data_IF_838655680996
#
_entry.id   IF_838655680996
#
_cell.length_a   1.000
_cell.length_b   1.000
_cell.length_c   1.000
_cell.angle_alpha   90.00
_cell.angle_beta   90.00
_cell.angle_gamma   90.00
#
_symmetry.space_group_name_H-M   'P 1'
#
loop_
_entity.id
_entity.type
_entity.pdbx_description
1 polymer ?
#
# COMPACT_ATOMS: atom_id res chain seq x y z
N UNK A 1 2.11 12.55 14.50
CA UNK A 1 1.49 11.18 13.92
C UNK A 1 2.77 10.65 13.72
N UNK A 2 2.82 9.48 14.18
CA UNK A 2 4.64 8.84 13.80
C UNK A 2 4.19 8.10 12.90
N UNK A 3 4.66 8.47 11.33
CA UNK A 3 4.48 7.52 10.23
C UNK A 3 5.20 6.35 9.94
N UNK A 4 4.18 5.07 10.19
CA UNK A 4 4.91 3.77 10.28
C UNK A 4 5.75 3.49 8.77
N UNK A 5 6.85 2.69 9.12
CA UNK A 5 7.74 2.53 7.80
C UNK A 5 7.30 0.97 7.08
N UNK A 6 7.01 0.80 6.26
CA UNK A 6 6.33 -0.44 5.53
C UNK A 6 7.24 -0.50 3.93
N UNK A 7 7.56 -1.78 3.91
CA UNK A 7 8.39 -2.55 2.55
C UNK A 7 7.30 -2.03 1.69
N UNK A 8 7.67 -2.15 0.08
CA UNK A 8 6.86 -1.61 -0.83
C UNK A 8 5.86 -3.28 -1.35
N UNK A 9 5.75 -3.96 -0.93
CA UNK A 9 4.97 -5.30 -1.23
C UNK A 9 3.92 -5.14 -0.13
N UNK A 10 4.58 -4.63 1.22
CA UNK A 10 3.10 -4.17 2.38
C UNK A 10 2.46 -3.31 2.14
N UNK A 11 3.26 -1.86 1.77
CA UNK A 11 2.19 -0.99 1.11
C UNK A 11 1.15 -1.92 0.26
N UNK A 12 1.43 -2.29 -0.84
CA UNK A 12 0.42 -2.90 -1.64
C UNK A 12 -0.28 -3.51 -0.92
N UNK A 13 0.05 -4.44 -0.59
CA UNK A 13 -0.88 -5.38 -0.37
C UNK A 13 -2.03 -4.43 1.05
N UNK A 14 -1.54 -3.50 2.02
CA UNK A 14 -2.53 -2.72 2.73
C UNK A 14 -3.52 -2.11 2.05
N UNK A 15 -2.81 -1.16 0.79
CA UNK A 15 -3.89 -0.33 -0.12
C UNK A 15 -4.97 -1.31 -0.42
N UNK A 16 -4.44 -2.47 -1.01
CA UNK A 16 -5.26 -3.86 -1.63
C UNK A 16 -6.34 -4.30 -1.06
N UNK A 17 -5.96 -4.42 0.25
CA UNK A 17 -6.80 -5.10 1.58
C UNK A 17 -8.13 -3.66 1.88
N UNK A 18 -7.72 -2.49 1.69
CA UNK A 18 -8.28 -1.02 2.20
C UNK A 18 -9.30 -1.24 0.78
N UNK A 19 -8.76 -0.82 -0.21
CA UNK A 19 -9.58 -0.71 -1.72
C UNK A 19 -10.67 -2.42 -1.34
N UNK A 20 -9.81 -3.62 -1.33
CA UNK A 20 -11.14 -4.83 -1.35
C UNK A 20 -12.26 -4.81 0.41
N UNK A 21 -11.97 -3.72 1.02
CA UNK A 21 -13.00 -3.23 2.23
C UNK A 21 -13.94 -2.48 2.07
N UNK A 22 -13.42 -1.72 0.55
CA UNK A 22 -14.65 -0.31 0.26
C UNK A 22 -15.86 -1.40 0.03
N UNK A 23 -17.19 -1.09 0.58
CA UNK A 23 -18.00 -1.94 -0.19
C UNK A 23 -18.74 -1.24 -1.40
N UNK A 24 -18.64 -0.12 -1.85
CA UNK A 24 -18.46 0.37 -3.63
C UNK A 24 -17.49 -0.70 -4.42
N UNK A 25 -16.04 -1.21 -4.20
CA UNK A 25 -15.63 -1.44 -4.80
C UNK A 25 -16.07 -3.07 -4.58
N UNK A 26 -16.41 -3.97 -3.47
CA UNK A 26 -17.12 -4.82 -3.43
C UNK A 26 -18.17 -5.72 -3.65
N UNK A 27 -18.72 -4.70 -3.88
CA UNK A 27 -20.35 -4.48 -4.41
C UNK A 27 -20.30 -4.89 -5.77
N UNK A 28 -19.38 -3.95 -6.97
CA UNK A 28 -19.43 -4.39 -7.97
C UNK A 28 -18.10 -5.14 -8.76
N UNK A 29 -17.73 -6.16 -7.44
CA UNK A 29 -16.37 -6.78 -7.34
C UNK A 29 -15.30 -6.81 -8.16
N UNK A 30 -14.90 -5.85 -8.33
CA UNK A 30 -13.79 -5.30 -8.96
C UNK A 30 -12.60 -4.96 -8.77
N UNK A 31 -11.70 -6.13 -9.06
CA UNK A 31 -10.36 -6.19 -8.37
C UNK A 31 -9.20 -4.66 -8.94
N UNK A 32 -9.36 -3.78 -8.13
CA UNK A 32 -8.57 -2.69 -8.29
C UNK A 32 -7.06 -3.30 -8.22
N UNK A 33 -5.90 -3.30 -9.30
CA UNK A 33 -4.69 -3.67 -9.24
C UNK A 33 -3.91 -2.64 -8.59
N UNK A 34 -3.42 -2.86 -8.05
CA UNK A 34 -2.68 -1.91 -7.33
C UNK A 34 -1.11 -2.11 -7.55
N UNK A 35 -0.29 -1.51 -7.92
CA UNK A 35 0.95 -1.31 -8.28
C UNK A 35 1.85 -1.04 -7.17
N UNK A 36 2.97 -1.56 -7.67
CA UNK A 36 4.28 -1.44 -7.00
C UNK A 36 4.51 -0.23 -5.92
N UNK A 37 4.32 0.36 -4.94
CA UNK A 37 4.78 1.97 -4.80
C UNK A 37 6.53 2.10 -5.17
N UNK A 38 6.75 2.63 -5.83
CA UNK A 38 8.14 3.24 -5.57
C UNK A 38 8.71 4.55 -4.66
N UNK A 39 9.83 4.07 -4.33
CA UNK A 39 10.79 5.39 -3.72
C UNK A 39 10.89 6.69 -4.56
N UNK A 40 10.25 7.60 -4.13
CA UNK A 40 10.42 8.69 -4.78
C UNK A 40 10.69 9.98 -3.78
N UNK A 41 11.28 11.42 -4.08
CA UNK A 41 11.47 12.59 -2.69
C UNK A 41 10.60 12.70 -2.29
N UNK A 42 10.64 12.49 -0.88
CA UNK A 42 9.31 13.12 -0.36
C UNK A 42 8.67 15.10 -0.36
N UNK A 43 7.68 14.28 -0.53
CA UNK A 43 6.42 15.60 -1.26
C UNK A 43 6.13 16.57 0.01
N UNK A 44 5.68 17.19 -0.15
CA UNK A 44 5.17 18.46 0.93
C UNK A 44 4.38 17.34 2.27
N UNK A 45 3.95 16.57 2.03
CA UNK A 45 2.85 16.02 2.87
C UNK A 45 4.08 15.03 3.93
N UNK A 46 5.24 14.79 3.01
CA UNK A 46 6.84 14.05 3.80
C UNK A 46 6.19 12.50 3.66
N UNK A 47 5.81 12.00 2.57
CA UNK A 47 4.91 10.77 1.59
C UNK A 47 6.51 10.83 0.60
N UNK A 48 7.40 9.82 0.78
CA UNK A 48 8.69 9.11 0.02
C UNK A 48 8.39 8.70 -0.87
N UNK A 49 6.79 8.07 -1.17
CA UNK A 49 6.72 7.38 -2.54
C UNK A 49 5.75 7.53 -3.21
N UNK A 50 5.39 6.62 -4.40
CA UNK A 50 4.36 6.82 -5.59
C UNK A 50 4.07 5.91 -5.82
N UNK A 51 2.53 5.90 -6.96
CA UNK A 51 1.39 5.01 -7.48
C UNK A 51 1.33 5.65 -8.43
N UNK A 52 2.01 5.36 -9.70
CA UNK A 52 1.72 5.71 -11.01
C UNK A 52 0.62 5.05 -11.88
N UNK A 53 0.28 4.05 -11.92
CA UNK A 53 -0.85 3.46 -12.45
C UNK A 53 -1.42 2.15 -11.77
N UNK A 54 -2.57 2.84 -11.02
CA UNK A 54 -3.36 1.71 -10.80
C UNK A 54 -4.61 0.82 -11.88
N UNK A 55 -4.52 -0.40 -12.52
CA UNK A 55 -5.66 -1.08 -13.52
C UNK A 55 -6.64 -0.89 -12.56
N UNK A 56 -7.61 -1.11 -13.28
CA UNK A 56 -8.72 -1.26 -13.33
C UNK A 56 -9.87 -0.65 -12.63
N UNK A 57 -9.24 0.82 -11.93
CA UNK A 57 -9.77 2.12 -11.11
C UNK A 57 -10.65 3.36 -11.54
N UNK A 58 -11.01 2.91 -13.26
CA UNK A 58 -12.50 3.70 -13.84
C UNK A 58 -13.58 3.30 -12.84
N UNK A 59 -13.81 4.58 -12.92
CA UNK A 59 -15.49 3.98 -12.24
C UNK A 59 -15.21 4.54 -10.15
N UNK A 60 -14.03 3.95 -10.22
CA UNK A 60 -13.48 4.55 -8.45
C UNK A 60 -12.72 4.96 -7.83
N UNK A 61 -12.01 5.92 -9.07
CA UNK A 61 -10.77 6.96 -9.08
C UNK A 61 -10.46 7.57 -7.46
N UNK A 62 -12.25 8.18 -7.10
CA UNK A 62 -11.57 9.25 -5.88
C UNK A 62 -11.32 7.94 -4.80
N UNK A 63 -12.66 6.99 -4.79
CA UNK A 63 -12.19 6.38 -3.56
C UNK A 63 -10.38 5.70 -3.48
N UNK A 64 -10.43 5.45 -4.52
CA UNK A 64 -8.69 4.67 -4.88
C UNK A 64 -8.15 6.17 -4.26
N UNK A 65 -7.77 6.73 -4.72
CA UNK A 65 -7.10 8.31 -4.17
C UNK A 65 -7.36 8.55 -2.64
N UNK A 66 -8.56 8.87 -2.06
CA UNK A 66 -8.77 8.35 -0.79
C UNK A 66 -8.19 7.60 0.34
N UNK A 67 -8.23 6.38 -0.14
CA UNK A 67 -7.16 5.37 0.57
C UNK A 67 -5.65 5.31 0.17
N UNK A 68 -5.62 5.74 -1.27
CA UNK A 68 -3.73 5.75 -0.92
C UNK A 68 -3.58 7.09 -0.54
N UNK A 69 -3.91 8.28 -0.18
CA UNK A 69 -4.24 9.46 0.39
C UNK A 69 -3.72 9.24 1.70
N UNK A 70 -4.44 8.68 2.56
CA UNK A 70 -4.81 7.83 3.93
C UNK A 70 -3.42 6.75 4.14
N UNK A 71 -2.77 6.03 3.10
CA UNK A 71 -2.02 5.22 3.77
C UNK A 71 -0.80 6.24 3.45
N UNK A 72 -0.39 7.04 2.35
CA UNK A 72 0.55 7.80 2.34
C UNK A 72 0.69 8.84 3.34
N UNK A 73 -0.14 9.11 4.12
CA UNK A 73 -0.15 10.17 5.38
C UNK A 73 0.12 9.05 6.71
N UNK A 74 -0.18 7.85 6.47
CA UNK A 74 -0.02 7.18 7.84
C UNK A 74 2.03 6.16 7.60
N UNK A 75 1.77 6.06 6.20
CA UNK A 75 3.46 5.32 6.16
C UNK A 75 3.61 5.93 5.28
N UNK A 76 5.02 5.61 5.42
CA UNK A 76 6.34 5.82 4.56
C UNK A 76 7.12 4.21 3.40
N UNK A 77 7.17 4.49 2.50
CA UNK A 77 8.29 3.70 2.15
C UNK A 77 9.77 3.14 2.60
N UNK A 78 9.61 2.20 3.40
CA UNK A 78 10.87 1.59 4.09
C UNK A 78 12.10 1.09 2.70
N UNK A 79 13.05 1.97 3.17
CA UNK A 79 14.24 1.67 1.58
C UNK A 79 15.11 0.82 2.23
N UNK A 80 14.88 0.07 3.31
CA UNK A 80 15.42 -1.59 3.75
C UNK A 80 14.08 -2.36 3.17
N UNK A 81 14.85 -2.94 1.98
CA UNK A 81 13.94 -3.60 1.09
C UNK A 81 14.40 -5.04 1.74
N UNK A 82 14.92 -5.76 2.73
CA UNK A 82 15.79 -6.28 3.25
C UNK A 82 15.51 -6.51 5.04
N UNK A 83 13.83 -7.11 5.43
CA UNK A 83 13.45 -7.08 6.49
C UNK A 83 11.61 -8.17 6.80
N UNK A 84 11.71 -8.60 5.97
CA UNK A 84 10.33 -9.59 5.99
C UNK A 84 10.59 -11.13 5.47
N UNK A 85 12.23 -11.42 5.04
CA UNK A 85 12.76 -12.83 5.47
C UNK A 85 12.88 -13.37 6.65
N UNK A 86 12.83 -12.54 7.50
CA UNK A 86 13.21 -12.88 8.90
C UNK A 86 12.19 -13.68 9.98
N UNK A 87 11.20 -12.96 9.43
CA UNK A 87 9.45 -13.24 10.70
C UNK A 87 8.70 -14.21 10.41
N UNK A 88 8.69 -15.37 9.69
CA UNK A 88 8.48 -16.74 9.25
C UNK A 88 9.30 -17.94 8.66
N UNK A 89 10.22 -17.78 9.40
CA UNK A 89 10.98 -18.83 9.54
C UNK A 89 11.95 -19.48 10.74
N UNK A 90 10.73 -20.21 11.98
CA UNK A 90 11.36 -21.12 12.69
C UNK A 90 10.08 -21.73 13.38
N UNK A 91 9.65 -22.94 12.31
CA UNK A 91 9.12 -23.98 13.77
C UNK A 91 10.51 -24.29 14.50
N UNK A 92 10.82 -24.72 15.57
CA UNK A 92 11.60 -25.28 16.42
C UNK A 92 11.27 -26.87 16.69
N UNK A 93 12.71 -27.30 16.23
CA UNK A 93 11.93 -28.79 16.94
C UNK A 93 13.66 -28.79 17.75
N UNK A 94 13.60 -29.83 19.32
CA UNK A 94 14.12 -29.77 19.79
C UNK A 94 14.06 -31.33 20.20
#
# INVERSE_FOLDING_TARGET
MSRKTRTASQLQDEVSRRLHRLQDIVDEGVKIRVPRPQLQEPDASGCNWDTKHFGNMAGHERAVAEVVAMVRKEFNLSTEAKHLNSLFGEPSPE
#
